data_IF_201912982715
#
_entry.id   IF_201912982715
#
_cell.length_a   1.000
_cell.length_b   1.000
_cell.length_c   1.000
_cell.angle_alpha   90.00
_cell.angle_beta   90.00
_cell.angle_gamma   90.00
#
_symmetry.space_group_name_H-M   'P 1'
#
loop_
_entity.id
_entity.type
_entity.pdbx_description
1 polymer ?
#
# COMPACT_ATOMS: atom_id res chain seq x y z
N UNK A 1 28.74 -12.12 31.23
CA UNK A 1 29.48 -12.00 29.88
C UNK A 1 29.22 -11.26 29.02
N UNK A 2 30.12 -10.29 28.68
CA UNK A 2 29.58 -9.42 27.66
C UNK A 2 30.02 -9.98 26.46
N UNK A 3 29.49 -9.00 25.29
CA UNK A 3 29.57 -9.45 23.71
C UNK A 3 29.07 -8.16 22.85
N UNK A 4 29.67 -7.77 21.92
CA UNK A 4 29.05 -6.72 20.65
C UNK A 4 28.29 -7.79 19.31
N UNK A 5 27.84 -6.65 19.02
CA UNK A 5 26.36 -7.23 18.13
C UNK A 5 26.78 -6.21 16.97
N UNK A 6 27.31 -6.58 15.55
CA UNK A 6 27.43 -5.52 14.19
C UNK A 6 26.45 -5.65 13.14
N UNK A 7 25.60 -4.96 13.38
CA UNK A 7 24.20 -4.59 12.65
C UNK A 7 24.68 -4.36 11.03
N UNK A 8 24.45 -4.85 9.66
CA UNK A 8 24.25 -5.00 8.34
C UNK A 8 24.66 -3.16 8.20
N UNK A 9 24.46 -1.67 8.97
CA UNK A 9 24.76 -0.82 8.78
C UNK A 9 26.42 -0.65 9.57
N UNK A 10 26.34 -1.59 10.21
CA UNK A 10 27.79 -1.21 10.51
C UNK A 10 27.49 -0.53 12.46
N UNK A 11 26.60 -0.45 12.51
CA UNK A 11 26.50 -0.23 14.17
C UNK A 11 26.48 -1.28 14.77
N UNK A 12 27.49 -0.86 15.71
CA UNK A 12 27.91 -1.65 16.75
C UNK A 12 26.79 -1.79 18.98
N UNK A 13 26.32 -3.02 18.41
CA UNK A 13 25.35 -2.71 20.19
C UNK A 13 25.97 -3.60 20.82
N UNK A 14 26.68 -3.19 22.51
CA UNK A 14 27.46 -3.67 23.77
C UNK A 14 26.01 -4.37 24.21
N UNK A 15 26.07 -5.77 24.84
CA UNK A 15 24.88 -6.50 25.41
C UNK A 15 25.58 -7.55 26.14
N UNK A 16 25.20 -8.10 26.87
CA UNK A 16 25.31 -8.91 28.11
C UNK A 16 24.75 -10.26 27.93
N UNK A 17 25.28 -11.14 28.14
CA UNK A 17 24.94 -13.14 28.43
C UNK A 17 24.52 -13.05 29.79
N UNK A 18 23.78 -13.67 30.33
CA UNK A 18 23.74 -14.07 31.69
C UNK A 18 24.19 -15.01 32.25
N UNK A 19 24.97 -15.58 33.32
CA UNK A 19 25.79 -16.63 33.04
C UNK A 19 24.98 -17.90 34.89
N UNK A 20 24.98 -19.00 34.80
CA UNK A 20 24.50 -19.39 35.72
C UNK A 20 25.46 -19.79 37.08
N UNK A 21 25.05 -20.33 37.57
CA UNK A 21 26.55 -20.61 38.94
C UNK A 21 26.83 -21.55 38.49
N UNK A 22 27.33 -22.40 37.41
CA UNK A 22 27.75 -23.05 36.96
C UNK A 22 28.53 -22.46 35.92
N UNK A 23 28.16 -21.10 35.19
CA UNK A 23 29.33 -19.90 34.16
C UNK A 23 28.61 -20.60 33.09
N UNK A 24 27.52 -20.78 32.81
CA UNK A 24 26.75 -21.60 31.60
C UNK A 24 26.09 -19.94 30.99
N UNK A 25 26.19 -19.77 30.02
CA UNK A 25 24.92 -18.95 29.37
C UNK A 25 24.73 -19.09 28.66
N UNK A 26 23.41 -19.11 27.46
CA UNK A 26 22.94 -19.16 26.00
C UNK A 26 23.08 -17.90 25.68
N UNK A 27 22.77 -17.57 24.41
CA UNK A 27 22.67 -16.80 23.77
C UNK A 27 21.83 -17.12 22.33
N UNK A 28 20.83 -16.97 22.20
CA UNK A 28 19.73 -16.96 20.78
C UNK A 28 19.83 -15.59 20.10
N UNK A 29 20.06 -16.20 18.91
CA UNK A 29 20.12 -14.50 18.10
C UNK A 29 19.22 -14.52 17.21
N UNK A 30 17.90 -13.79 17.36
CA UNK A 30 16.85 -13.62 16.61
C UNK A 30 17.22 -12.43 15.01
N UNK A 31 16.66 -13.03 14.07
CA UNK A 31 16.96 -12.44 12.62
C UNK A 31 18.33 -12.51 12.50
N UNK A 32 19.21 -13.86 12.11
CA UNK A 32 20.14 -13.91 11.40
C UNK A 32 20.29 -12.78 9.88
N UNK A 33 19.37 -12.61 9.57
CA UNK A 33 19.54 -11.39 8.46
C UNK A 33 20.00 -10.19 8.84
N UNK A 34 19.79 -10.08 10.49
CA UNK A 34 19.96 -8.47 10.28
C UNK A 34 21.26 -8.43 10.85
N UNK A 35 22.15 -9.01 11.48
CA UNK A 35 23.38 -8.93 11.80
C UNK A 35 24.53 -9.17 11.08
N UNK A 36 25.68 -8.71 11.24
CA UNK A 36 26.70 -8.79 10.07
C UNK A 36 27.89 -9.63 11.22
N UNK A 37 27.96 -9.30 12.41
CA UNK A 37 29.49 -10.19 12.97
C UNK A 37 28.93 -10.02 14.55
N UNK A 38 29.13 -10.93 15.75
CA UNK A 38 29.36 -10.84 16.76
C UNK A 38 30.95 -11.18 17.44
N UNK A 39 31.02 -10.58 18.81
CA UNK A 39 32.02 -10.70 19.45
C UNK A 39 31.75 -10.78 20.66
N UNK A 40 32.37 -12.22 21.28
CA UNK A 40 32.14 -12.28 22.35
C UNK A 40 33.33 -12.52 23.43
N UNK A 41 33.44 -11.41 24.71
CA UNK A 41 34.36 -11.28 25.51
C UNK A 41 34.42 -11.82 26.60
N UNK A 42 34.81 -12.96 26.75
CA UNK A 42 35.11 -13.70 27.74
C UNK A 42 36.07 -13.11 28.82
N UNK A 43 35.46 -12.96 30.20
CA UNK A 43 36.76 -12.59 31.10
C UNK A 43 36.58 -13.33 32.62
N UNK A 44 38.26 -13.50 33.00
CA UNK A 44 38.05 -14.37 34.16
C UNK A 44 37.49 -13.66 35.26
N UNK A 45 36.39 -14.06 36.00
CA UNK A 45 35.84 -13.07 37.18
C UNK A 45 36.04 -13.97 38.45
N UNK A 46 37.59 -14.01 38.60
CA UNK A 46 37.97 -14.30 40.49
C UNK A 46 39.28 -13.58 40.93
N UNK A 47 38.90 -12.93 41.21
CA UNK A 47 40.09 -12.51 42.12
C UNK A 47 40.21 -13.13 43.55
N UNK A 48 41.10 -14.41 43.07
CA UNK A 48 41.53 -15.47 44.45
C UNK A 48 43.12 -14.79 44.54
N UNK A 49 43.47 -14.45 45.45
CA UNK A 49 44.45 -13.94 46.38
C UNK A 49 45.44 -15.50 46.85
N UNK A 50 46.67 -15.18 45.89
CA UNK A 50 47.14 -16.23 46.40
C UNK A 50 47.24 -17.80 45.86
N UNK A 51 47.92 -17.96 44.52
CA UNK A 51 48.32 -19.10 44.26
C UNK A 51 49.24 -19.13 43.56
N UNK A 52 50.09 -19.87 43.65
CA UNK A 52 51.77 -20.32 42.93
C UNK A 52 51.38 -21.36 41.88
N UNK A 53 50.18 -20.70 41.05
CA UNK A 53 50.37 -21.90 39.70
C UNK A 53 49.24 -20.86 38.89
N UNK A 54 49.49 -20.82 37.30
CA UNK A 54 49.07 -20.56 36.54
C UNK A 54 47.49 -21.19 36.42
N UNK A 55 46.41 -20.60 36.55
CA UNK A 55 45.09 -21.04 36.31
C UNK A 55 45.11 -21.25 35.03
N UNK A 56 45.03 -22.63 34.64
CA UNK A 56 44.83 -22.57 32.69
C UNK A 56 43.22 -22.52 32.75
N UNK A 57 42.83 -21.24 32.29
CA UNK A 57 41.00 -21.27 31.91
C UNK A 57 40.82 -21.77 30.80
N UNK A 58 39.91 -23.12 30.67
CA UNK A 58 39.41 -23.19 29.51
C UNK A 58 38.06 -22.67 29.49
N UNK A 59 37.49 -22.10 27.85
CA UNK A 59 36.26 -21.82 27.71
C UNK A 59 35.86 -22.59 26.46
N UNK A 60 34.41 -22.69 26.53
CA UNK A 60 33.52 -24.00 25.37
C UNK A 60 33.07 -23.27 25.01
N UNK A 61 32.87 -23.05 23.34
CA UNK A 61 32.12 -21.83 22.17
C UNK A 61 31.30 -23.15 21.70
N UNK A 62 29.92 -23.16 21.51
CA UNK A 62 29.35 -24.16 20.77
C UNK A 62 28.17 -23.72 20.56
N UNK A 63 28.38 -23.37 18.54
CA UNK A 63 27.39 -22.84 18.34
C UNK A 63 26.81 -23.54 17.38
N UNK A 64 24.95 -23.20 17.41
CA UNK A 64 24.23 -24.21 16.87
C UNK A 64 23.28 -23.66 16.12
N UNK A 65 22.84 -23.96 14.89
CA UNK A 65 22.02 -23.16 13.90
C UNK A 65 20.96 -24.29 14.26
N UNK A 66 19.69 -23.60 14.65
CA UNK A 66 18.32 -24.73 14.27
C UNK A 66 17.54 -23.91 13.13
N UNK A 67 16.84 -24.19 12.57
CA UNK A 67 15.46 -24.02 11.88
C UNK A 67 14.59 -24.07 12.82
N UNK A 68 13.98 -22.74 12.43
CA UNK A 68 12.45 -21.99 13.25
C UNK A 68 11.89 -23.53 13.44
N UNK A 69 11.44 -23.45 15.10
CA UNK A 69 11.02 -24.72 15.58
C UNK A 69 9.49 -24.59 14.79
N UNK A 70 8.25 -25.53 15.09
CA UNK A 70 7.00 -25.72 14.49
C UNK A 70 6.50 -24.31 15.71
N UNK A 71 6.75 -24.69 16.87
CA UNK A 71 6.49 -23.51 17.82
C UNK A 71 6.49 -22.01 17.29
N UNK A 72 7.56 -21.60 16.97
CA UNK A 72 7.94 -20.31 16.32
C UNK A 72 7.50 -20.24 15.33
N UNK A 73 6.95 -20.90 14.35
CA UNK A 73 6.80 -20.51 12.83
C UNK A 73 4.92 -20.73 13.39
N UNK A 74 4.05 -21.50 14.14
CA UNK A 74 2.64 -21.07 14.79
C UNK A 74 2.53 -19.84 14.96
N UNK A 75 3.54 -19.26 15.93
CA UNK A 75 3.48 -17.89 16.66
C UNK A 75 3.46 -16.77 15.21
N UNK A 76 4.76 -16.63 14.11
CA UNK A 76 4.57 -15.91 13.01
C UNK A 76 2.87 -16.32 12.33
N UNK A 77 2.88 -17.54 11.89
CA UNK A 77 1.13 -17.70 11.64
C UNK A 77 0.03 -16.52 12.18
N UNK A 78 0.14 -17.03 13.58
CA UNK A 78 -0.63 -15.92 14.27
C UNK A 78 -0.42 -14.74 14.07
N UNK A 79 0.56 -13.78 14.61
CA UNK A 79 1.12 -12.74 13.84
C UNK A 79 0.89 -12.01 12.29
N UNK A 80 1.00 -12.86 11.48
CA UNK A 80 0.51 -12.93 10.05
C UNK A 80 -1.02 -12.43 10.10
N UNK A 81 -1.50 -13.42 10.48
CA UNK A 81 -3.35 -13.53 10.05
C UNK A 81 -4.00 -12.74 11.17
N UNK A 82 -3.50 -11.70 12.50
CA UNK A 82 -3.62 -10.82 13.23
C UNK A 82 -3.10 -9.36 11.80
N UNK A 83 -2.09 -9.35 11.66
CA UNK A 83 -1.83 -8.20 10.47
C UNK A 83 -2.68 -8.56 9.52
N UNK A 84 -2.93 -9.36 8.67
CA UNK A 84 -4.17 -9.48 7.57
C UNK A 84 -5.24 -9.00 8.34
N UNK A 85 -5.82 -9.54 9.30
CA UNK A 85 -7.53 -9.02 9.66
C UNK A 85 -6.76 -7.40 10.07
N UNK A 86 -6.15 -6.32 10.22
CA UNK A 86 -6.76 -5.43 10.21
C UNK A 86 -6.52 -4.64 9.25
N UNK A 87 -4.99 -5.14 8.11
CA UNK A 87 -5.17 -4.58 6.57
C UNK A 87 -6.69 -4.96 6.14
N UNK A 88 -7.08 -5.56 6.08
CA UNK A 88 -8.78 -5.75 5.56
C UNK A 88 -9.76 -5.03 6.27
N UNK A 89 -9.63 -4.50 7.25
CA UNK A 89 -10.49 -3.41 8.12
C UNK A 89 -10.33 -2.08 7.46
N UNK A 90 -8.57 -1.81 7.49
CA UNK A 90 -8.32 -0.45 6.60
C UNK A 90 -9.11 -0.76 5.61
N UNK A 91 -8.55 -1.86 4.61
CA UNK A 91 -9.26 -2.01 3.36
C UNK A 91 -10.83 -1.53 3.17
N UNK A 92 -11.16 -2.23 4.05
CA UNK A 92 -12.70 -1.78 4.69
C UNK A 92 -13.41 -0.52 4.72
N UNK A 93 -12.91 0.22 5.74
CA UNK A 93 -13.11 1.55 6.02
C UNK A 93 -12.44 2.69 4.76
N UNK A 94 -11.86 2.26 3.89
CA UNK A 94 -11.04 3.16 3.37
C UNK A 94 -12.17 3.11 1.56
N UNK A 95 -12.96 2.07 1.87
CA UNK A 95 -14.15 1.69 0.40
C UNK A 95 -15.36 2.54 1.23
N UNK A 96 -15.44 2.07 2.52
CA UNK A 96 -16.80 2.82 2.67
C UNK A 96 -16.72 4.65 2.81
N UNK A 97 -15.28 5.16 3.09
CA UNK A 97 -14.97 6.36 2.45
C UNK A 97 -15.57 6.70 1.16
N UNK A 98 -15.06 5.75 0.11
CA UNK A 98 -15.12 5.79 -1.45
C UNK A 98 -16.49 5.80 -1.97
N UNK A 99 -17.43 4.88 -1.03
CA UNK A 99 -18.71 4.75 -1.13
C UNK A 99 -19.16 5.57 -0.67
N UNK A 100 -19.31 7.00 0.30
CA UNK A 100 -19.93 8.02 0.32
C UNK A 100 -20.28 8.77 -0.15
N UNK A 101 -19.71 8.87 -2.06
CA UNK A 101 -20.52 9.59 -3.05
C UNK A 101 -20.85 8.42 -4.02
N UNK A 102 -21.26 7.73 -3.49
CA UNK A 102 -22.25 6.46 -4.52
C UNK A 102 -23.64 7.67 -5.35
N UNK A 103 -23.43 8.99 -5.63
CA UNK A 103 -24.31 9.52 -6.47
C UNK A 103 -25.00 9.27 -7.34
N UNK A 104 -26.16 8.96 -7.04
CA UNK A 104 -26.80 7.78 -8.26
C UNK A 104 -26.97 8.43 -9.67
N UNK A 105 -25.88 8.40 -10.68
CA UNK A 105 -25.79 8.81 -11.90
C UNK A 105 -27.41 9.25 -12.24
N UNK A 106 -28.14 10.22 -12.19
CA UNK A 106 -29.33 10.61 -12.24
C UNK A 106 -29.31 12.30 -13.08
N UNK A 107 -28.92 13.27 -12.72
CA UNK A 107 -28.96 14.42 -13.04
C UNK A 107 -27.34 15.08 -13.17
N UNK A 108 -27.14 15.76 -14.27
CA UNK A 108 -25.92 16.58 -14.69
C UNK A 108 -25.95 17.94 -14.06
N UNK A 109 -25.67 18.43 -12.92
CA UNK A 109 -26.06 20.05 -12.68
C UNK A 109 -24.58 20.50 -12.97
N UNK A 110 -23.53 20.23 -13.21
CA UNK A 110 -22.30 20.88 -13.62
C UNK A 110 -21.50 20.84 -14.95
N UNK A 111 -21.11 22.38 -15.12
CA UNK A 111 -20.38 21.92 -16.48
C UNK A 111 -18.90 20.70 -16.46
N UNK A 112 -19.23 19.77 -17.35
CA UNK A 112 -18.18 19.07 -17.49
C UNK A 112 -17.49 19.17 -18.86
N UNK A 113 -15.84 18.69 -18.51
CA UNK A 113 -15.09 19.74 -19.23
C UNK A 113 -13.98 19.18 -19.50
N UNK A 114 -12.92 18.90 -20.58
CA UNK A 114 -11.32 18.32 -20.75
C UNK A 114 -10.16 18.67 -19.56
N UNK A 115 -10.11 17.44 -18.55
CA UNK A 115 -8.99 17.79 -18.09
C UNK A 115 -9.44 17.66 -16.46
N UNK A 116 -11.16 17.43 -16.13
CA UNK A 116 -11.13 16.92 -15.08
C UNK A 116 -10.76 15.69 -14.70
N UNK A 117 -10.52 15.43 -13.78
CA UNK A 117 -9.73 14.32 -12.96
C UNK A 117 -10.66 13.54 -11.53
N UNK A 118 -10.69 12.33 -11.39
CA UNK A 118 -11.18 11.84 -10.32
C UNK A 118 -12.26 12.07 -10.09
N UNK A 119 -13.41 12.58 -10.96
CA UNK A 119 -15.00 13.16 -10.53
C UNK A 119 -15.88 12.40 -10.79
N UNK A 120 -16.35 11.86 -9.88
CA UNK A 120 -17.52 11.11 -10.11
C UNK A 120 -18.81 11.83 -10.84
N UNK A 121 -19.07 13.09 -11.30
CA UNK A 121 -19.92 13.16 -12.59
C UNK A 121 -19.81 12.77 -14.12
N UNK A 122 -18.39 12.77 -13.94
CA UNK A 122 -17.40 12.72 -14.93
C UNK A 122 -17.73 10.76 -15.47
N UNK A 123 -17.62 10.18 -14.53
CA UNK A 123 -17.81 8.87 -14.18
C UNK A 123 -19.61 8.37 -14.49
N UNK A 124 -20.15 9.04 -14.03
CA UNK A 124 -21.81 9.44 -14.54
C UNK A 124 -22.01 9.39 -16.08
N UNK A 125 -21.03 10.52 -16.59
CA UNK A 125 -21.02 11.00 -18.02
C UNK A 125 -20.72 9.78 -19.16
N UNK A 126 -19.46 9.23 -18.38
CA UNK A 126 -18.87 8.31 -19.38
C UNK A 126 -19.84 7.07 -19.73
N UNK A 127 -20.13 6.75 -18.78
CA UNK A 127 -21.72 5.61 -18.18
C UNK A 127 -22.61 6.18 -18.84
N UNK A 128 -23.31 7.28 -18.96
CA UNK A 128 -24.53 7.58 -19.99
C UNK A 128 -23.81 7.80 -21.77
N UNK A 129 -22.78 8.07 -21.91
CA UNK A 129 -21.79 7.72 -23.41
C UNK A 129 -22.15 7.04 -23.56
N UNK A 130 -21.66 5.94 -22.67
CA UNK A 130 -21.26 4.09 -22.91
C UNK A 130 -22.58 3.65 -23.79
N UNK A 131 -24.18 4.00 -22.50
CA UNK A 131 -25.21 3.50 -22.76
C UNK A 131 -25.72 4.16 -24.45
N UNK A 132 -25.55 5.13 -24.44
CA UNK A 132 -25.62 5.94 -26.41
C UNK A 132 -24.91 5.01 -27.58
N UNK A 133 -24.14 3.80 -26.88
CA UNK A 133 -23.73 2.81 -28.13
C UNK A 133 -22.62 3.32 -28.64
N UNK A 134 -22.15 1.79 -29.11
CA UNK A 134 -20.48 2.46 -30.01
C UNK A 134 -20.37 3.17 -30.95
N UNK A 135 -21.49 3.95 -31.65
CA UNK A 135 -21.30 5.08 -32.70
C UNK A 135 -20.82 6.28 -31.62
N UNK A 136 -21.17 6.48 -30.87
CA UNK A 136 -20.85 7.38 -29.63
C UNK A 136 -19.43 7.41 -28.92
N UNK A 137 -19.83 6.33 -28.15
CA UNK A 137 -18.40 6.16 -27.55
C UNK A 137 -17.96 4.59 -27.23
N UNK A 138 -17.09 4.05 -28.42
CA UNK A 138 -16.25 3.06 -28.69
C UNK A 138 -15.79 2.31 -27.86
N UNK A 139 -14.72 3.12 -27.52
CA UNK A 139 -13.58 3.03 -26.17
C UNK A 139 -14.34 2.35 -24.91
N UNK A 140 -15.75 3.00 -24.63
CA UNK A 140 -16.60 2.71 -23.05
C UNK A 140 -15.78 2.85 -22.09
N UNK A 141 -14.64 3.45 -21.61
CA UNK A 141 -14.00 3.61 -20.53
C UNK A 141 -14.70 4.43 -19.62
N UNK A 142 -15.32 3.80 -18.67
CA UNK A 142 -15.12 4.59 -17.35
C UNK A 142 -13.93 4.52 -16.47
N UNK A 143 -13.68 5.71 -16.23
CA UNK A 143 -12.47 6.04 -15.40
C UNK A 143 -12.90 7.49 -14.22
N UNK A 144 -13.92 7.86 -14.88
CA UNK A 144 -13.82 9.45 -13.85
C UNK A 144 -12.65 10.99 -14.24
N UNK A 145 -12.59 10.35 -14.84
CA UNK A 145 -11.13 11.24 -15.83
C UNK A 145 -11.89 12.20 -17.46
N UNK A 146 -12.15 12.97 -17.61
CA UNK A 146 -12.26 13.71 -18.43
C UNK A 146 -11.12 14.05 -19.47
N UNK A 147 -10.58 13.01 -20.51
CA UNK A 147 -9.32 13.70 -21.30
C UNK A 147 -9.98 13.34 -22.68
N UNK A 148 -9.19 12.94 -23.56
CA UNK A 148 -9.46 13.42 -24.77
C UNK A 148 -10.52 12.10 -25.58
N UNK A 149 -10.68 10.94 -25.44
CA UNK A 149 -11.67 9.58 -25.59
C UNK A 149 -12.55 9.80 -25.20
N UNK A 150 -12.95 10.72 -23.95
CA UNK A 150 -14.34 11.16 -23.10
C UNK A 150 -14.64 12.61 -24.35
N UNK A 151 -13.52 13.32 -24.48
CA UNK A 151 -13.79 14.57 -25.04
C UNK A 151 -14.61 14.26 -26.61
N UNK A 152 -13.86 13.30 -27.59
CA UNK A 152 -14.46 12.87 -28.55
C UNK A 152 -15.90 12.15 -28.54
N UNK A 153 -16.31 11.24 -27.72
CA UNK A 153 -17.40 10.54 -27.49
C UNK A 153 -18.83 11.85 -27.05
N UNK A 154 -18.52 13.14 -26.30
CA UNK A 154 -18.96 14.32 -26.08
C UNK A 154 -19.22 14.89 -27.05
N UNK A 155 -18.26 14.95 -28.24
CA UNK A 155 -18.32 15.67 -29.70
C UNK A 155 -19.29 14.58 -30.65
N UNK A 156 -19.09 13.77 -30.44
CA UNK A 156 -19.93 12.80 -31.51
C UNK A 156 -22.00 12.66 -30.67
N UNK A 157 -21.85 12.92 -29.57
CA UNK A 157 -22.89 12.96 -28.77
C UNK A 157 -23.99 14.23 -29.11
N UNK A 158 -23.00 15.42 -29.29
CA UNK A 158 -23.66 16.84 -29.35
C UNK A 158 -23.90 16.90 -31.15
N UNK A 159 -22.98 16.02 -31.90
CA UNK A 159 -23.28 15.85 -33.24
C UNK A 159 -24.62 15.42 -33.63
N UNK A 160 -24.77 14.10 -32.64
CA UNK A 160 -25.94 13.23 -32.95
C UNK A 160 -27.56 14.15 -32.42
N UNK A 161 -27.19 15.27 -31.83
CA UNK A 161 -28.52 16.01 -31.02
C UNK A 161 -27.86 17.38 -31.66
N UNK A 162 -27.31 17.83 -32.80
CA UNK A 162 -26.86 18.74 -33.21
C UNK A 162 -27.97 20.11 -33.45
N UNK A 163 -29.86 19.08 -33.42
CA UNK A 163 -30.81 20.68 -33.86
C UNK A 163 -30.78 21.15 -32.82
N UNK A 164 -30.65 19.58 -31.29
CA UNK A 164 -31.06 20.61 -30.01
C UNK A 164 -30.10 21.09 -29.15
N UNK A 165 -28.62 20.68 -29.46
CA UNK A 165 -27.84 20.93 -28.64
C UNK A 165 -26.96 22.47 -29.56
N UNK A 166 -26.29 22.06 -31.18
CA UNK A 166 -25.59 23.10 -31.86
C UNK A 166 -26.37 24.00 -32.73
N UNK A 167 -27.90 23.82 -32.61
CA UNK A 167 -28.34 24.66 -33.90
C UNK A 167 -28.72 25.96 -32.60
N UNK A 168 -29.14 25.94 -31.64
CA UNK A 168 -29.92 27.10 -30.77
C UNK A 168 -28.72 28.51 -30.27
N UNK A 169 -27.21 27.30 -30.56
CA UNK A 169 -26.25 28.31 -30.29
C UNK A 169 -25.26 28.76 -31.59
N UNK A 170 -26.13 28.59 -32.54
CA UNK A 170 -24.85 28.57 -34.25
C UNK A 170 -23.29 28.12 -34.17
N UNK A 171 -23.53 27.16 -33.49
CA UNK A 171 -22.19 26.10 -33.40
C UNK A 171 -22.50 24.95 -34.61
N UNK A 172 -21.76 24.88 -35.97
CA UNK A 172 -21.29 23.75 -36.47
C UNK A 172 -21.16 22.36 -36.07
N UNK A 173 -20.25 22.50 -35.16
CA UNK A 173 -19.50 21.12 -34.65
C UNK A 173 -19.63 20.93 -33.06
N UNK A 174 -19.59 19.90 -32.54
CA UNK A 174 -19.19 19.55 -31.64
C UNK A 174 -18.16 20.33 -30.45
N UNK A 175 -18.34 20.37 -29.65
CA UNK A 175 -17.25 21.73 -28.83
C UNK A 175 -16.22 20.59 -27.60
N UNK A 176 -16.96 19.46 -27.61
CA UNK A 176 -16.77 18.51 -26.45
C UNK A 176 -17.15 19.04 -25.19
N UNK A 177 -17.56 20.11 -24.33
CA UNK A 177 -17.90 20.30 -23.61
C UNK A 177 -19.45 20.40 -23.39
N UNK A 178 -19.60 19.53 -21.70
CA UNK A 178 -21.04 19.62 -21.59
C UNK A 178 -21.53 20.94 -20.77
N UNK A 179 -22.04 21.44 -21.33
CA UNK A 179 -22.90 23.11 -21.25
C UNK A 179 -24.04 22.64 -21.01
N UNK A 180 -24.84 23.67 -20.65
CA UNK A 180 -26.26 23.42 -20.45
C UNK A 180 -27.12 22.66 -21.27
N UNK A 181 -27.20 23.24 -22.47
CA UNK A 181 -27.65 22.65 -23.21
C UNK A 181 -27.31 21.14 -23.77
N UNK A 182 -25.97 20.67 -23.28
CA UNK A 182 -25.84 19.20 -23.26
C UNK A 182 -26.62 18.55 -22.36
N UNK A 183 -26.49 19.19 -20.81
CA UNK A 183 -27.02 18.85 -19.94
C UNK A 183 -28.68 18.67 -19.63
N UNK A 184 -29.47 19.34 -20.49
CA UNK A 184 -30.86 19.35 -20.95
C UNK A 184 -30.69 17.74 -21.54
N UNK A 185 -30.25 17.61 -22.27
CA UNK A 185 -30.63 16.45 -23.36
C UNK A 185 -30.07 15.29 -23.05
N UNK A 186 -28.97 15.12 -22.44
CA UNK A 186 -28.60 14.18 -21.45
C UNK A 186 -29.16 13.97 -20.27
N UNK A 187 -30.51 15.08 -19.17
CA UNK A 187 -31.23 14.40 -18.32
C UNK A 187 -32.68 14.60 -18.78
N UNK A 188 -32.65 14.26 -19.89
CA UNK A 188 -34.22 14.37 -20.90
C UNK A 188 -34.52 13.06 -21.53
N UNK A 189 -33.22 12.07 -21.48
CA UNK A 189 -32.90 10.68 -22.09
C UNK A 189 -33.31 9.77 -20.35
#
# INVERSE_FOLDING_TARGET
>A
MPYLVENLEGQITLKFINLDQNQKGELELKNHRANRSIILIPSSQTSIVNTQSPLLYQFVLTFSAAPRTQEQEQVLIADLLERIAELQKQIAALRALIVGDTGTCGIFENNLYFGMRNNFEVTCLQEFLKSQGPSIYPEGIVSGNFFTLTQQAVIRFQEKYADDILAPLNLDKGTGYVGPSTRNIMNSI
#
